data_IF_381299971141
#
_entry.id   IF_381299971141
#
_cell.length_a   1.000
_cell.length_b   1.000
_cell.length_c   1.000
_cell.angle_alpha   90.00
_cell.angle_beta   90.00
_cell.angle_gamma   90.00
#
_symmetry.space_group_name_H-M   'P 1'
#
loop_
_entity.id
_entity.type
_entity.pdbx_description
1 polymer ?
#
# COMPACT_ATOMS: atom_id res chain seq x y z
N UNK A 1 -24.01 39.44 19.66
CA UNK A 1 -22.93 38.67 18.75
C UNK A 1 -22.04 38.20 19.16
N UNK A 2 -22.54 36.66 18.22
CA UNK A 2 -22.25 35.24 18.71
C UNK A 2 -21.94 34.60 17.35
N UNK A 3 -21.67 35.28 16.25
CA UNK A 3 -21.29 34.65 14.86
C UNK A 3 -20.32 34.25 14.53
N UNK A 4 -19.07 35.21 15.07
CA UNK A 4 -17.81 34.75 14.85
C UNK A 4 -16.77 33.97 15.90
N UNK A 5 -17.36 33.20 17.06
CA UNK A 5 -16.84 32.41 17.75
C UNK A 5 -17.07 30.66 17.30
N UNK A 6 -18.31 30.55 16.49
CA UNK A 6 -18.50 29.41 15.89
C UNK A 6 -17.64 29.01 14.79
N UNK A 7 -17.75 30.34 13.92
CA UNK A 7 -17.37 30.40 12.21
C UNK A 7 -15.48 29.79 12.91
N UNK A 8 -14.94 30.50 13.82
CA UNK A 8 -13.33 30.04 13.59
C UNK A 8 -13.57 28.32 14.09
N UNK A 9 -14.30 28.13 15.02
CA UNK A 9 -13.81 26.42 15.40
C UNK A 9 -14.32 25.89 14.53
N UNK A 10 -15.78 25.96 13.27
CA UNK A 10 -15.43 25.41 12.21
C UNK A 10 -14.77 25.28 11.35
N UNK A 11 -13.71 26.50 10.73
CA UNK A 11 -12.53 26.91 10.15
C UNK A 11 -11.96 25.84 10.17
N UNK A 12 -11.29 25.98 12.19
CA UNK A 12 -9.84 24.87 12.37
C UNK A 12 -10.40 24.00 12.51
N UNK A 13 -11.47 23.70 12.45
CA UNK A 13 -12.20 21.71 12.64
C UNK A 13 -11.73 21.13 10.83
N UNK A 14 -12.11 22.27 10.17
CA UNK A 14 -12.19 21.70 8.74
C UNK A 14 -10.63 21.66 7.99
N UNK A 15 -9.68 22.86 8.60
CA UNK A 15 -8.16 22.73 8.21
C UNK A 15 -7.47 21.49 8.92
N UNK A 16 -7.99 20.84 9.83
CA UNK A 16 -7.28 19.74 10.26
C UNK A 16 -7.93 18.14 9.88
N UNK A 17 -8.81 18.19 9.00
CA UNK A 17 -10.06 17.42 8.74
C UNK A 17 -9.22 16.33 7.38
N UNK A 18 -7.99 17.35 6.53
CA UNK A 18 -7.42 16.13 5.67
C UNK A 18 -6.27 15.48 5.70
N UNK A 19 -6.18 15.51 7.32
CA UNK A 19 -5.05 14.73 7.99
C UNK A 19 -5.36 12.88 8.14
N UNK A 20 -6.87 13.30 8.08
CA UNK A 20 -7.50 11.33 8.21
C UNK A 20 -7.89 11.37 6.94
N UNK A 21 -6.94 11.27 5.82
CA UNK A 21 -7.46 10.62 4.84
C UNK A 21 -6.65 9.27 4.86
N UNK A 22 -7.52 8.21 4.16
CA UNK A 22 -6.72 7.22 4.09
C UNK A 22 -6.19 6.97 2.52
N UNK A 23 -4.83 7.86 2.40
CA UNK A 23 -4.32 8.50 0.97
C UNK A 23 -3.16 6.88 0.61
N UNK A 24 -3.02 7.05 -0.28
CA UNK A 24 -1.92 5.30 -0.69
C UNK A 24 -0.34 6.63 -0.23
N UNK A 25 0.74 5.22 -0.19
CA UNK A 25 2.26 5.75 0.28
C UNK A 25 2.05 7.25 -0.88
N UNK A 26 3.09 7.75 -0.41
CA UNK A 26 3.10 9.21 -1.54
C UNK A 26 4.35 8.44 -2.60
N UNK A 27 4.10 8.94 -3.84
CA UNK A 27 4.99 8.30 -4.98
C UNK A 27 4.28 7.05 -5.47
N UNK A 28 3.84 6.45 -4.96
CA UNK A 28 3.04 5.01 -4.97
C UNK A 28 2.04 5.10 -6.41
N UNK A 29 2.29 4.09 -7.02
CA UNK A 29 1.27 4.07 -8.10
C UNK A 29 0.73 2.42 -8.76
N UNK A 30 0.05 1.95 -9.34
CA UNK A 30 -0.64 0.90 -9.63
C UNK A 30 0.32 0.64 -10.92
N UNK A 31 0.36 -0.84 -11.39
CA UNK A 31 0.69 -1.87 -12.41
C UNK A 31 -0.17 -1.40 -13.31
N UNK A 32 0.67 -0.71 -14.63
CA UNK A 32 -0.33 -0.63 -15.71
C UNK A 32 -0.81 -2.28 -16.29
N UNK A 33 -0.33 -3.40 -16.23
CA UNK A 33 -1.21 -4.49 -16.73
C UNK A 33 -2.15 -4.69 -15.74
N UNK A 34 -2.11 -4.39 -14.36
CA UNK A 34 -2.98 -5.16 -13.34
C UNK A 34 -3.85 -4.33 -12.59
N UNK A 35 -5.38 -4.70 -12.48
CA UNK A 35 -6.06 -3.34 -11.99
C UNK A 35 -6.38 -3.48 -10.38
N UNK A 36 -6.48 -2.56 -10.10
CA UNK A 36 -6.66 -2.31 -8.78
C UNK A 36 -7.77 -3.09 -8.22
N UNK A 37 -7.88 -3.93 -7.32
CA UNK A 37 -9.38 -4.52 -6.77
C UNK A 37 -9.84 -2.99 -5.93
N UNK A 38 -10.75 -2.93 -6.05
CA UNK A 38 -12.24 -1.62 -5.60
C UNK A 38 -12.14 -1.75 -3.96
N UNK A 39 -11.46 -0.39 -3.77
CA UNK A 39 -11.20 0.10 -2.29
C UNK A 39 -10.31 -0.26 -1.63
N UNK A 40 -9.16 -1.18 -2.40
CA UNK A 40 -8.33 -1.44 -1.69
C UNK A 40 -6.74 0.33 -1.93
N UNK A 41 -5.78 0.15 -0.78
CA UNK A 41 -5.15 0.85 -0.69
C UNK A 41 -4.21 0.46 -0.78
N UNK A 42 -2.78 0.94 -0.89
CA UNK A 42 -1.36 1.12 -1.20
C UNK A 42 -0.70 1.19 0.14
N UNK A 43 -0.53 0.72 0.42
CA UNK A 43 0.27 0.34 2.33
C UNK A 43 1.58 0.26 2.57
N UNK A 44 2.29 -0.44 1.09
CA UNK A 44 3.85 -0.26 0.59
C UNK A 44 3.71 -0.63 -0.63
N UNK A 45 4.51 0.29 -0.89
CA UNK A 45 5.52 0.46 -2.62
C UNK A 45 6.63 0.21 -2.61
N UNK A 46 6.95 -0.78 -3.15
CA UNK A 46 8.74 -0.50 -3.59
C UNK A 46 9.08 -0.60 -5.25
N UNK A 47 9.51 0.34 -5.40
CA UNK A 47 9.76 0.39 -7.16
C UNK A 47 11.01 -1.09 -7.73
N UNK A 48 10.48 -0.96 -8.98
CA UNK A 48 11.08 -2.41 -9.64
C UNK A 48 12.46 -1.83 -9.39
N UNK A 49 13.54 -2.26 -8.60
CA UNK A 49 14.84 -2.84 -8.58
C UNK A 49 15.19 -3.55 -9.25
N UNK A 50 16.44 -3.35 -10.11
CA UNK A 50 17.20 -4.47 -10.59
C UNK A 50 17.38 -5.54 -9.66
N UNK A 51 16.84 -6.47 -9.25
CA UNK A 51 17.32 -7.62 -8.14
C UNK A 51 16.14 -9.03 -9.03
N UNK A 52 17.79 -9.86 -8.90
CA UNK A 52 16.74 -11.29 -9.21
C UNK A 52 15.49 -11.98 -8.21
N UNK A 53 15.04 -12.56 -8.83
CA UNK A 53 13.51 -12.96 -8.05
C UNK A 53 13.92 -14.45 -9.08
N UNK A 54 13.47 -15.12 -8.12
CA UNK A 54 13.05 -16.77 -8.44
C UNK A 54 11.77 -16.66 -7.83
N UNK A 55 10.51 -17.25 -8.91
CA UNK A 55 9.09 -17.27 -8.90
C UNK A 55 9.13 -18.55 -8.57
N UNK A 56 8.40 -19.03 -7.33
CA UNK A 56 7.74 -20.76 -7.88
C UNK A 56 7.16 -21.17 -8.82
N UNK A 57 6.82 -22.12 -9.18
CA UNK A 57 5.87 -22.44 -10.69
C UNK A 57 5.18 -23.76 -9.92
N UNK A 58 5.26 -23.85 -8.63
CA UNK A 58 4.67 -24.85 -7.90
C UNK A 58 4.74 -25.15 -6.59
N UNK A 59 4.60 -26.06 -5.68
CA UNK A 59 4.46 -25.82 -4.27
C UNK A 59 6.32 -25.88 -3.74
N UNK A 60 6.23 -25.11 -2.76
CA UNK A 60 7.61 -24.59 -2.12
C UNK A 60 7.51 -25.54 -0.55
N UNK A 61 8.65 -26.09 -0.25
CA UNK A 61 8.63 -26.52 1.33
C UNK A 61 10.16 -26.11 1.73
N UNK A 62 10.47 -25.93 2.74
CA UNK A 62 11.78 -25.74 3.39
C UNK A 62 11.74 -27.21 4.56
N UNK A 63 13.19 -27.84 4.10
CA UNK A 63 13.57 -28.74 4.73
C UNK A 63 15.02 -28.59 4.84
N UNK A 64 15.24 -28.90 6.19
CA UNK A 64 16.80 -28.97 6.97
C UNK A 64 16.99 -26.93 6.41
N UNK A 65 16.64 -26.06 6.33
CA UNK A 65 16.91 -25.00 6.26
C UNK A 65 17.06 -24.70 4.66
N UNK A 66 17.10 -25.39 3.88
CA UNK A 66 16.95 -25.41 2.04
C UNK A 66 15.45 -25.51 1.27
N UNK A 67 15.41 -24.43 0.50
CA UNK A 67 14.59 -24.40 -0.11
C UNK A 67 14.07 -25.20 -0.83
N UNK A 68 13.37 -26.09 -1.12
CA UNK A 68 12.65 -27.31 -2.28
C UNK A 68 11.78 -26.50 -3.54
N UNK A 69 12.00 -26.54 -4.12
CA UNK A 69 10.42 -26.72 -4.82
C UNK A 69 10.05 -27.91 -5.73
N UNK A 70 8.45 -28.18 -6.21
CA UNK A 70 8.43 -29.25 -6.89
C UNK A 70 8.89 -29.67 -8.39
N UNK A 71 9.31 -30.23 -8.70
CA UNK A 71 10.47 -30.76 -9.57
C UNK A 71 12.01 -30.90 -9.13
N UNK A 72 12.27 -30.48 -7.97
CA UNK A 72 13.97 -30.49 -7.37
C UNK A 72 14.03 -31.88 -7.21
N UNK A 73 14.87 -32.96 -7.70
CA UNK A 73 15.42 -33.90 -7.56
C UNK A 73 16.36 -33.98 -6.63
#
# INVERSE_FOLDING_TARGET
MSLGKGCIRALGLCCFSPLVFAADVPGSQDLPAVARQVDAQIVDYRPAEDKERIYPMGAIRKISGQLRYEGQA
#
